data_IF_238297414604
#
_entry.id   IF_238297414604
#
_cell.length_a   1.000
_cell.length_b   1.000
_cell.length_c   1.000
_cell.angle_alpha   90.00
_cell.angle_beta   90.00
_cell.angle_gamma   90.00
#
_symmetry.space_group_name_H-M   'P 1'
#
loop_
_entity.id
_entity.type
_entity.pdbx_description
1 polymer ?
#
# COMPACT_ATOMS: atom_id res chain seq x y z
N UNK A 1 23.90 -11.19 11.49
CA UNK A 1 23.76 -9.83 10.91
C UNK A 1 22.20 -10.07 11.77
N UNK A 2 21.95 -9.40 13.18
CA UNK A 2 20.91 -8.83 13.32
C UNK A 2 20.36 -7.46 12.81
N UNK A 3 19.07 -7.82 12.35
CA UNK A 3 17.76 -6.95 12.01
C UNK A 3 17.16 -6.66 12.34
N UNK A 4 16.68 -5.56 12.84
CA UNK A 4 15.54 -4.89 13.35
C UNK A 4 14.25 -4.54 12.75
N UNK A 5 13.21 -5.10 11.88
CA UNK A 5 12.43 -4.28 11.60
C UNK A 5 11.21 -3.66 12.41
N UNK A 6 11.06 -2.21 12.14
CA UNK A 6 9.96 -1.63 12.63
C UNK A 6 8.66 -1.69 11.78
N UNK A 7 7.71 -2.34 12.03
CA UNK A 7 6.75 -2.96 11.11
C UNK A 7 4.88 -1.59 11.29
N UNK A 8 4.50 -1.22 10.57
CA UNK A 8 2.83 -0.63 10.77
C UNK A 8 2.28 -1.56 11.02
N UNK A 9 2.58 -3.28 10.91
CA UNK A 9 1.21 -4.75 11.50
C UNK A 9 2.07 -5.44 11.82
N UNK A 10 1.72 -6.18 13.45
CA UNK A 10 2.28 -7.06 13.96
C UNK A 10 2.44 -8.26 13.00
N UNK A 11 2.58 -8.34 11.35
CA UNK A 11 4.04 -9.79 11.02
C UNK A 11 2.62 -11.01 11.33
N UNK A 12 3.84 -12.05 11.64
CA UNK A 12 3.00 -13.44 11.98
C UNK A 12 2.88 -13.20 13.15
N UNK A 13 3.04 -12.20 14.35
CA UNK A 13 3.33 -12.05 15.66
C UNK A 13 2.21 -13.10 16.38
N UNK A 14 0.94 -12.54 16.49
CA UNK A 14 -0.27 -13.76 16.69
C UNK A 14 -1.10 -13.88 15.33
N UNK A 15 -1.26 -15.21 14.57
CA UNK A 15 -1.80 -15.25 13.36
C UNK A 15 -3.31 -14.90 13.73
N UNK A 16 -3.51 -13.51 13.55
CA UNK A 16 -4.78 -12.86 13.44
C UNK A 16 -5.50 -13.16 12.07
N UNK A 17 -6.70 -13.97 12.44
CA UNK A 17 -7.60 -14.55 11.50
C UNK A 17 -8.28 -13.85 10.77
N UNK A 18 -8.28 -12.53 11.02
CA UNK A 18 -9.57 -11.42 10.40
C UNK A 18 -8.83 -9.92 10.06
N UNK A 19 -8.03 -10.11 9.54
CA UNK A 19 -7.77 -8.52 9.10
C UNK A 19 -6.58 -8.33 7.93
N UNK A 20 -7.26 -7.49 6.65
CA UNK A 20 -6.61 -7.04 5.59
C UNK A 20 -6.36 -5.89 6.25
N UNK A 21 -4.94 -5.17 6.40
CA UNK A 21 -4.68 -4.05 6.33
C UNK A 21 -3.65 -4.01 5.97
N UNK A 22 -3.14 -4.22 4.26
CA UNK A 22 -2.08 -3.65 3.23
C UNK A 22 -0.99 -4.91 3.90
N UNK A 23 -0.57 -5.28 5.10
CA UNK A 23 0.66 -5.79 5.85
C UNK A 23 0.91 -7.45 5.31
N UNK A 24 0.17 -7.71 4.10
CA UNK A 24 0.54 -9.09 3.90
C UNK A 24 1.72 -9.89 3.43
N UNK A 25 2.00 -8.70 2.67
CA UNK A 25 3.63 -8.89 2.25
C UNK A 25 4.51 -9.07 3.30
N UNK A 26 4.75 -8.28 4.32
CA UNK A 26 5.56 -8.12 5.28
C UNK A 26 5.65 -9.04 5.84
N UNK A 27 4.62 -9.95 6.43
CA UNK A 27 3.97 -11.69 7.05
C UNK A 27 5.25 -12.30 5.69
N UNK A 28 4.44 -12.22 4.28
CA UNK A 28 5.26 -13.16 3.56
C UNK A 28 6.62 -13.34 3.12
N UNK A 29 7.80 -12.10 3.83
CA UNK A 29 8.45 -11.61 3.57
C UNK A 29 9.43 -12.39 4.54
N UNK A 30 9.25 -12.28 5.98
CA UNK A 30 9.38 -12.79 7.41
C UNK A 30 9.25 -14.02 6.90
N UNK A 31 8.50 -15.16 6.33
CA UNK A 31 8.63 -16.30 6.45
C UNK A 31 10.05 -16.72 5.33
N UNK A 32 9.96 -16.00 4.86
CA UNK A 32 11.46 -16.38 3.50
C UNK A 32 12.52 -16.07 4.30
N UNK A 33 12.26 -15.08 5.40
CA UNK A 33 13.77 -14.06 5.74
C UNK A 33 14.07 -15.13 6.84
N UNK A 34 13.10 -15.58 8.28
CA UNK A 34 13.84 -16.57 9.01
C UNK A 34 14.40 -17.63 8.54
N UNK A 35 13.72 -18.25 7.23
CA UNK A 35 15.06 -19.45 6.58
C UNK A 35 16.70 -19.09 6.09
N UNK A 36 16.63 -18.25 6.42
CA UNK A 36 18.01 -17.36 6.17
C UNK A 36 19.22 -17.63 7.29
N UNK A 37 20.33 -18.30 7.16
CA UNK A 37 21.26 -18.80 8.15
C UNK A 37 22.05 -17.60 8.56
N UNK A 38 22.13 -17.46 9.45
CA UNK A 38 23.45 -16.35 10.68
C UNK A 38 22.67 -15.06 10.09
N UNK A 39 21.21 -15.29 10.18
CA UNK A 39 20.45 -13.48 10.44
C UNK A 39 19.27 -14.18 11.90
N UNK A 40 19.45 -13.00 12.41
CA UNK A 40 18.53 -12.76 13.86
C UNK A 40 17.84 -11.60 13.42
N UNK A 41 16.73 -11.95 13.21
CA UNK A 41 15.66 -10.96 13.20
C UNK A 41 14.21 -10.70 14.21
N UNK A 42 14.11 -9.47 14.32
CA UNK A 42 13.47 -8.70 15.36
C UNK A 42 12.36 -7.89 14.75
N UNK A 43 11.22 -7.94 15.63
CA UNK A 43 10.22 -7.10 14.79
C UNK A 43 9.58 -6.39 15.94
N UNK A 44 9.32 -4.99 15.48
CA UNK A 44 8.80 -4.11 16.38
C UNK A 44 7.26 -3.38 15.91
N UNK A 45 6.20 -3.31 16.45
CA UNK A 45 5.27 -2.77 16.09
C UNK A 45 4.07 -2.55 17.43
N UNK A 46 3.40 -1.54 17.09
CA UNK A 46 2.02 -0.80 17.47
C UNK A 46 0.83 -1.78 18.29
N UNK A 47 1.26 -2.43 19.58
CA UNK A 47 0.21 -3.85 19.88
C UNK A 47 0.34 -3.42 21.56
N UNK A 48 -0.98 -2.87 22.03
CA UNK A 48 -1.03 -2.55 23.59
C UNK A 48 -1.66 -4.04 24.25
N UNK A 49 -1.04 -4.15 25.40
CA UNK A 49 -1.68 -5.20 26.17
C UNK A 49 -0.50 -6.63 26.79
N UNK A 50 0.67 -6.36 25.54
CA UNK A 50 1.34 -7.51 25.05
C UNK A 50 2.53 -7.62 26.33
N UNK A 51 3.47 -8.06 26.34
CA UNK A 51 5.03 -8.24 27.41
C UNK A 51 5.66 -7.25 26.21
N UNK A 52 7.09 -6.92 27.18
CA UNK A 52 7.62 -6.26 25.63
C UNK A 52 8.76 -6.94 25.26
N UNK A 53 8.85 -8.25 25.17
CA UNK A 53 9.56 -8.89 24.38
C UNK A 53 9.20 -10.15 24.67
N UNK A 54 8.99 -11.16 23.14
CA UNK A 54 8.24 -12.71 22.96
C UNK A 54 9.08 -12.82 22.12
N UNK A 55 9.64 -14.28 22.08
CA UNK A 55 10.36 -15.09 21.20
C UNK A 55 9.39 -16.12 20.63
N UNK A 56 9.25 -16.15 19.62
CA UNK A 56 8.37 -16.89 18.53
C UNK A 56 8.87 -17.55 17.35
N UNK A 57 8.97 -19.06 17.31
CA UNK A 57 9.83 -19.44 15.90
C UNK A 57 10.77 -18.39 15.18
N UNK A 58 11.74 -18.51 16.02
CA UNK A 58 12.85 -17.41 15.65
C UNK A 58 13.14 -16.28 15.43
N UNK A 59 11.99 -15.52 15.89
CA UNK A 59 11.64 -13.94 15.95
C UNK A 59 11.76 -13.79 17.26
N UNK A 60 12.01 -12.50 17.40
CA UNK A 60 12.16 -11.90 18.45
C UNK A 60 10.98 -10.77 18.25
N UNK A 61 10.11 -10.79 18.84
CA UNK A 61 9.02 -9.49 18.79
C UNK A 61 9.02 -8.49 19.74
N UNK A 62 8.82 -6.77 19.45
CA UNK A 62 8.41 -5.93 20.47
C UNK A 62 7.53 -5.41 20.20
N UNK A 63 6.68 -5.68 20.75
CA UNK A 63 5.19 -5.05 20.92
C UNK A 63 5.40 -3.67 22.16
N UNK A 64 4.99 -2.23 21.40
CA UNK A 64 4.97 -1.54 21.57
C UNK A 64 3.48 -0.71 22.33
N UNK A 65 3.56 -0.95 23.25
CA UNK A 65 2.24 -0.08 24.09
C UNK A 65 2.75 1.09 24.26
N UNK A 66 2.39 2.38 23.96
CA UNK A 66 2.36 3.70 24.00
C UNK A 66 1.32 4.04 25.75
N UNK A 67 1.64 4.46 26.83
CA UNK A 67 0.79 5.20 27.80
C UNK A 67 -0.56 6.20 27.18
N UNK A 68 -1.49 5.93 27.76
CA UNK A 68 -2.79 6.04 27.12
C UNK A 68 -2.72 8.17 26.99
N UNK A 69 -2.17 8.30 25.63
CA UNK A 69 -2.31 10.09 26.37
C UNK A 69 -3.93 10.67 26.87
N UNK A 70 -3.84 11.80 28.13
CA UNK A 70 -4.91 11.61 28.64
C UNK A 70 -5.98 12.30 28.05
N UNK A 71 -7.17 12.64 27.61
CA UNK A 71 -7.93 13.68 26.91
C UNK A 71 -8.01 14.71 27.04
N UNK A 72 -7.29 15.29 27.50
CA UNK A 72 -6.89 16.69 27.35
C UNK A 72 -5.50 16.68 26.98
N UNK A 73 -4.88 15.97 26.55
CA UNK A 73 -3.26 16.05 26.09
C UNK A 73 -4.14 15.79 24.43
N UNK A 74 -4.78 15.01 24.22
CA UNK A 74 -5.09 14.96 23.09
C UNK A 74 -6.36 16.01 22.34
N UNK A 75 -7.19 16.79 23.11
CA UNK A 75 -7.91 18.11 22.73
C UNK A 75 -6.70 19.50 22.45
N UNK A 76 -5.63 19.59 23.53
CA UNK A 76 -4.14 20.37 23.50
C UNK A 76 -3.93 20.06 22.20
N UNK A 77 -3.25 19.09 21.71
CA UNK A 77 -2.75 18.49 20.10
C UNK A 77 -3.56 19.18 19.37
N UNK A 78 -4.54 18.96 19.49
CA UNK A 78 -6.07 19.01 18.38
C UNK A 78 -6.32 21.26 18.39
N UNK A 79 -6.14 21.66 18.94
CA UNK A 79 -5.94 23.04 19.19
C UNK A 79 -5.05 23.34 19.07
N UNK A 80 -3.88 23.22 19.64
CA UNK A 80 -2.32 23.77 19.10
C UNK A 80 -1.75 23.25 17.80
N UNK A 81 -1.14 24.63 17.01
CA UNK A 81 0.14 23.96 15.87
C UNK A 81 1.26 23.72 16.61
N UNK A 82 1.06 23.07 17.74
CA UNK A 82 2.01 22.75 17.89
C UNK A 82 3.44 21.35 17.62
N UNK A 83 4.14 21.26 17.42
CA UNK A 83 4.85 20.23 16.79
C UNK A 83 4.43 18.78 17.67
N UNK A 84 3.70 17.60 17.21
CA UNK A 84 3.74 16.69 18.00
C UNK A 84 5.09 16.64 18.57
N UNK A 85 5.10 15.82 19.82
CA UNK A 85 5.88 15.50 20.37
C UNK A 85 6.24 14.36 20.56
N UNK A 86 7.46 13.80 19.98
CA UNK A 86 7.42 12.11 19.35
C UNK A 86 8.72 11.50 20.91
N UNK A 87 8.76 12.30 22.02
CA UNK A 87 9.75 12.17 22.34
C UNK A 87 9.66 10.62 23.14
N UNK A 88 8.88 10.43 23.88
CA UNK A 88 8.18 8.99 24.37
C UNK A 88 8.52 8.12 23.52
N UNK A 89 7.44 8.14 22.52
CA UNK A 89 7.94 7.26 20.92
C UNK A 89 9.11 6.56 20.94
N UNK A 90 10.01 7.73 20.76
CA UNK A 90 11.63 7.78 20.59
C UNK A 90 12.54 7.08 21.43
N UNK A 91 12.62 7.54 22.93
CA UNK A 91 12.58 6.55 23.93
C UNK A 91 12.14 4.76 24.12
N UNK A 92 11.34 4.49 23.43
CA UNK A 92 11.01 3.32 23.18
C UNK A 92 11.29 2.56 22.63
N UNK A 93 11.47 3.22 21.08
CA UNK A 93 12.28 2.90 20.35
C UNK A 93 13.84 2.47 20.63
N UNK A 94 14.57 3.28 21.36
CA UNK A 94 15.94 3.24 21.75
C UNK A 94 15.79 2.15 22.86
N UNK A 95 14.92 1.93 23.87
CA UNK A 95 15.19 1.10 24.48
C UNK A 95 15.20 -0.63 23.61
N UNK A 96 14.43 -0.76 22.82
CA UNK A 96 14.27 -1.86 21.87
C UNK A 96 15.70 -2.11 20.98
N UNK A 97 16.29 -0.68 20.71
CA UNK A 97 17.54 -0.94 19.91
C UNK A 97 18.60 -1.16 21.09
N UNK A 98 18.57 -0.76 21.75
CA UNK A 98 19.42 -1.47 23.63
C UNK A 98 19.16 -2.45 23.59
N UNK A 99 18.53 -3.51 23.85
CA UNK A 99 18.00 -4.08 24.38
C UNK A 99 18.37 -5.49 23.09
N UNK A 100 17.89 -5.37 21.71
CA UNK A 100 18.39 -6.61 20.53
C UNK A 100 19.61 -6.04 19.80
N UNK A 101 20.18 -4.67 20.06
CA UNK A 101 21.49 -4.20 19.26
C UNK A 101 21.40 -4.85 17.71
N UNK A 102 20.67 -4.19 17.04
CA UNK A 102 20.73 -4.56 15.83
C UNK A 102 22.04 -4.32 14.97
N UNK A 103 22.52 -4.45 14.01
CA UNK A 103 23.10 -4.37 13.03
C UNK A 103 22.23 -3.23 11.84
N UNK A 104 21.49 -3.49 11.81
CA UNK A 104 20.47 -2.25 10.82
C UNK A 104 19.41 -2.57 10.91
N UNK A 105 18.62 -1.20 11.06
CA UNK A 105 17.26 -0.75 11.62
C UNK A 105 16.50 -0.75 9.96
N UNK A 106 15.44 -1.62 9.81
CA UNK A 106 14.65 -1.18 8.50
C UNK A 106 13.39 -0.91 9.13
N UNK A 107 13.20 0.10 8.67
CA UNK A 107 11.56 0.84 9.23
C UNK A 107 10.50 0.95 7.61
N UNK A 108 9.48 -0.08 7.87
CA UNK A 108 8.43 -0.47 6.79
C UNK A 108 7.33 0.98 6.88
N UNK A 109 7.61 1.86 5.85
CA UNK A 109 6.74 3.14 5.51
C UNK A 109 7.16 4.28 6.37
N UNK A 110 6.24 5.32 6.20
CA UNK A 110 6.58 6.85 7.19
C UNK A 110 5.08 6.66 7.55
N UNK A 111 3.90 5.88 7.72
CA UNK A 111 3.10 6.18 8.28
C UNK A 111 3.41 6.64 9.56
N UNK A 112 3.54 6.02 10.40
CA UNK A 112 3.95 5.94 12.00
C UNK A 112 5.54 6.47 12.05
N UNK A 113 5.67 6.67 12.99
CA UNK A 113 6.90 7.70 13.95
C UNK A 113 8.02 6.84 14.21
N UNK A 114 8.27 5.64 13.66
CA UNK A 114 9.61 5.20 13.67
C UNK A 114 10.69 5.33 13.13
N UNK A 115 10.39 6.34 11.87
CA UNK A 115 11.66 6.61 10.96
C UNK A 115 12.79 7.91 12.09
N UNK A 116 11.47 8.46 12.54
CA UNK A 116 12.23 9.60 13.64
C UNK A 116 13.22 9.32 14.86
N UNK A 117 13.74 8.04 14.64
CA UNK A 117 14.43 7.59 15.94
C UNK A 117 15.86 7.75 15.10
N UNK A 118 15.96 7.38 14.10
CA UNK A 118 17.37 7.88 12.85
C UNK A 118 18.36 8.73 13.22
N UNK A 119 18.14 10.07 13.90
CA UNK A 119 19.26 10.87 14.24
C UNK A 119 19.76 10.64 15.63
N UNK A 120 18.93 9.68 16.57
CA UNK A 120 19.45 9.40 18.11
C UNK A 120 20.36 7.88 18.28
N UNK A 121 20.06 6.86 16.93
CA UNK A 121 21.28 5.92 16.55
C UNK A 121 22.57 5.98 16.16
N UNK A 122 23.25 5.39 16.41
CA UNK A 122 24.57 4.85 15.58
C UNK A 122 24.28 3.85 14.03
N UNK A 123 23.46 3.13 14.53
CA UNK A 123 22.71 1.86 13.96
C UNK A 123 22.17 2.69 12.20
N UNK A 124 22.33 1.89 11.19
CA UNK A 124 22.24 2.32 10.05
C UNK A 124 20.65 2.55 10.18
N UNK A 125 19.60 3.04 9.54
CA UNK A 125 18.29 2.81 9.93
C UNK A 125 17.94 3.36 8.24
N UNK A 126 17.69 2.32 7.70
CA UNK A 126 16.90 2.40 6.19
C UNK A 126 15.20 2.40 6.27
N UNK A 127 14.42 3.49 5.54
CA UNK A 127 13.08 3.31 5.33
C UNK A 127 12.46 2.79 4.09
N UNK A 128 12.06 1.89 4.16
CA UNK A 128 11.45 0.69 2.94
C UNK A 128 9.88 1.47 2.34
N UNK A 129 10.34 1.98 1.49
CA UNK A 129 8.74 2.81 1.16
C UNK A 129 7.51 2.22 1.08
N UNK A 130 6.17 1.92 1.69
CA UNK A 130 5.30 1.82 1.17
C UNK A 130 4.63 2.44 0.39
N UNK A 131 3.84 3.85 0.89
CA UNK A 131 3.40 4.92 -0.03
C UNK A 131 4.22 6.05 0.77
N UNK A 132 4.04 7.25 0.42
CA UNK A 132 4.60 8.17 0.71
C UNK A 132 2.82 9.69 1.17
N UNK A 133 3.04 9.98 2.48
CA UNK A 133 1.74 10.42 2.46
C UNK A 133 1.64 11.79 1.97
N UNK A 134 2.78 12.65 2.01
CA UNK A 134 2.61 13.87 1.03
C UNK A 134 1.70 14.05 0.02
N UNK A 135 2.33 12.88 -1.08
CA UNK A 135 1.49 13.14 -2.37
C UNK A 135 0.07 12.58 -2.07
N UNK A 136 -0.02 11.44 -1.23
CA UNK A 136 -1.52 11.03 -1.09
C UNK A 136 -2.29 11.94 -0.54
N UNK A 137 -1.96 12.86 0.31
CA UNK A 137 -2.72 13.90 0.73
C UNK A 137 -3.18 14.90 -0.52
N UNK A 138 -2.03 15.25 -0.83
CA UNK A 138 -2.33 16.01 -2.07
C UNK A 138 -3.76 15.41 -3.14
N UNK A 139 -3.21 13.98 -3.45
CA UNK A 139 -4.65 13.63 -4.26
C UNK A 139 -5.63 13.09 -3.43
N UNK A 140 -5.84 13.16 -2.24
CA UNK A 140 -6.62 12.48 -1.53
C UNK A 140 -8.32 12.52 -2.32
N UNK A 141 -8.53 13.60 -2.29
CA UNK A 141 -10.22 13.79 -2.87
C UNK A 141 -9.97 14.15 -4.16
N UNK A 142 -11.08 13.45 -4.74
CA UNK A 142 -11.25 12.84 -6.64
C UNK A 142 -11.37 14.55 -6.54
N UNK A 143 -11.71 14.79 -8.48
CA UNK A 143 -11.17 15.66 -8.67
C UNK A 143 -13.21 16.56 -8.36
N UNK A 144 -12.86 17.73 -8.51
CA UNK A 144 -14.29 18.71 -7.81
C UNK A 144 -14.63 18.65 -6.35
N UNK A 145 -14.15 17.54 -5.60
CA UNK A 145 -14.38 17.33 -4.42
C UNK A 145 -13.58 18.23 -3.51
N UNK A 146 -14.26 18.68 -2.81
CA UNK A 146 -13.47 19.83 -1.37
C UNK A 146 -13.82 19.15 -0.34
N UNK A 147 -12.81 19.55 1.02
CA UNK A 147 -12.95 19.02 2.00
C UNK A 147 -13.85 19.63 2.65
N UNK A 148 -14.83 20.60 2.17
CA UNK A 148 -15.95 21.76 2.88
C UNK A 148 -17.43 20.39 2.43
N UNK A 149 -17.04 19.95 1.01
CA UNK A 149 -18.05 18.96 0.83
C UNK A 149 -18.24 17.71 1.17
N UNK A 150 -16.78 17.13 1.73
CA UNK A 150 -17.31 16.04 2.59
C UNK A 150 -17.98 16.29 3.99
N UNK A 151 -18.04 17.21 4.32
CA UNK A 151 -18.93 17.73 5.65
C UNK A 151 -20.25 18.28 5.46
N UNK A 152 -20.59 18.42 4.23
CA UNK A 152 -22.32 18.34 3.89
C UNK A 152 -23.14 18.04 4.90
N UNK A 153 -23.81 18.54 6.01
CA UNK A 153 -25.67 18.15 6.42
C UNK A 153 -25.03 17.89 7.99
N UNK A 154 -23.81 17.54 8.71
CA UNK A 154 -23.85 17.37 10.32
C UNK A 154 -23.29 18.75 10.82
N UNK A 155 -22.94 19.21 12.03
CA UNK A 155 -21.99 19.78 12.85
C UNK A 155 -21.28 18.91 12.97
N UNK A 156 -21.52 17.98 13.44
CA UNK A 156 -20.77 17.02 14.37
C UNK A 156 -19.52 16.32 13.30
N UNK A 157 -19.86 16.00 12.11
CA UNK A 157 -19.14 15.41 10.87
C UNK A 157 -18.54 16.72 10.29
N UNK A 158 -18.69 17.58 10.53
CA UNK A 158 -17.38 19.03 10.23
C UNK A 158 -16.30 18.86 11.20
N UNK A 159 -16.72 18.60 12.51
CA UNK A 159 -15.53 18.48 13.15
C UNK A 159 -15.19 17.05 13.20
N UNK A 160 -15.67 16.14 12.94
CA UNK A 160 -14.72 14.92 12.56
C UNK A 160 -13.86 15.12 11.24
N UNK A 161 -14.22 15.61 10.46
CA UNK A 161 -13.31 16.12 8.90
C UNK A 161 -12.40 17.05 9.38
N UNK A 162 -13.04 17.85 10.12
CA UNK A 162 -11.47 18.69 10.39
C UNK A 162 -10.59 18.34 11.43
N UNK A 163 -10.98 17.30 12.48
CA UNK A 163 -10.10 16.48 12.96
C UNK A 163 -9.11 15.41 12.24
N UNK A 164 -9.58 14.94 10.98
CA UNK A 164 -9.31 13.88 9.87
C UNK A 164 -8.13 14.74 9.30
N UNK A 165 -8.71 15.75 8.60
CA UNK A 165 -8.11 17.06 7.93
C UNK A 165 -6.53 17.35 8.76
N UNK A 166 -6.58 17.64 10.07
CA UNK A 166 -5.58 17.83 10.76
C UNK A 166 -4.72 16.22 10.92
N UNK A 167 -5.28 15.56 11.24
CA UNK A 167 -4.36 14.52 11.58
C UNK A 167 -3.83 14.33 10.19
N UNK A 168 -3.98 13.93 9.37
CA UNK A 168 -3.35 14.20 7.75
C UNK A 168 -2.13 15.02 7.89
N UNK A 169 -2.58 16.01 7.83
CA UNK A 169 -1.79 17.49 7.45
C UNK A 169 0.10 17.02 9.18
N UNK A 170 -0.45 16.86 10.34
CA UNK A 170 0.44 16.02 11.18
C UNK A 170 1.02 14.76 10.63
N UNK A 171 0.78 14.23 10.08
CA UNK A 171 1.35 12.77 9.45
C UNK A 171 2.60 13.45 8.26
N UNK A 172 1.33 14.50 7.54
CA UNK A 172 2.79 14.66 6.10
C UNK A 172 4.07 15.50 7.33
N UNK A 173 3.58 16.32 7.62
CA UNK A 173 4.63 17.13 8.84
C UNK A 173 5.84 15.85 9.05
N UNK A 174 5.12 15.13 9.96
CA UNK A 174 6.29 14.20 10.35
C UNK A 174 7.02 12.99 9.36
N UNK A 175 6.26 12.66 8.49
CA UNK A 175 7.20 12.48 7.12
C UNK A 175 8.41 13.21 6.45
N UNK A 176 7.60 14.50 6.42
CA UNK A 176 8.78 15.34 5.72
C UNK A 176 9.87 15.51 7.16
N UNK A 177 9.77 15.10 8.52
CA UNK A 177 11.14 15.26 8.96
C UNK A 177 11.87 13.54 9.12
N UNK A 178 10.86 12.68 8.65
CA UNK A 178 11.37 11.39 8.57
C UNK A 178 12.13 11.66 7.21
N UNK A 179 11.77 11.58 6.57
CA UNK A 179 12.29 11.84 4.56
C UNK A 179 13.57 12.82 4.83
N UNK A 180 13.75 13.82 5.26
CA UNK A 180 14.74 14.46 5.14
C UNK A 180 16.03 14.17 5.80
N UNK A 181 15.55 13.25 7.06
CA UNK A 181 17.05 12.68 8.15
C UNK A 181 17.55 11.15 8.40
N UNK A 182 16.76 10.37 6.81
CA UNK A 182 17.17 9.24 6.73
C UNK A 182 18.06 9.33 5.49
N UNK A 183 19.12 8.92 5.72
CA UNK A 183 19.90 8.50 4.20
C UNK A 183 19.73 7.30 3.25
N UNK A 184 19.23 6.40 3.96
CA UNK A 184 19.21 4.95 3.07
C UNK A 184 17.49 5.01 2.80
N UNK A 185 17.20 4.73 1.65
CA UNK A 185 16.15 4.19 1.46
C UNK A 185 15.73 2.88 0.39
N UNK A 186 14.66 2.40 0.70
CA UNK A 186 14.02 0.64 -0.27
C UNK A 186 13.21 1.22 -0.71
N UNK A 187 12.88 1.24 -1.92
CA UNK A 187 11.98 1.69 -2.62
C UNK A 187 11.15 0.80 -4.13
N UNK A 188 10.34 0.70 -5.05
CA UNK A 188 9.97 -0.43 -5.45
C UNK A 188 9.59 0.36 -6.87
N UNK A 189 9.53 1.89 -6.96
CA UNK A 189 9.34 2.54 -8.04
C UNK A 189 10.17 3.49 -8.62
N UNK A 190 10.30 4.17 -9.59
CA UNK A 190 10.73 5.23 -10.15
C UNK A 190 10.35 6.66 -9.39
N UNK A 191 8.90 6.49 -9.59
CA UNK A 191 8.00 7.39 -8.39
C UNK A 191 8.10 7.65 -7.20
N UNK A 192 9.07 7.21 -6.36
CA UNK A 192 9.25 7.06 -4.98
C UNK A 192 9.90 7.46 -4.74
N UNK A 193 11.34 7.16 -5.73
CA UNK A 193 12.60 7.13 -6.01
C UNK A 193 12.76 8.57 -6.03
N UNK A 194 11.83 8.82 -7.41
CA UNK A 194 11.92 10.67 -7.25
C UNK A 194 11.10 11.81 -5.95
N UNK A 195 10.35 11.24 -5.46
CA UNK A 195 9.82 11.72 -4.55
C UNK A 195 10.59 11.84 -3.35
N UNK A 196 11.24 10.80 -3.20
CA UNK A 196 12.34 10.86 -1.72
C UNK A 196 13.17 11.99 -2.34
N UNK A 197 13.78 12.04 -3.09
CA UNK A 197 14.77 12.91 -3.67
C UNK A 197 14.63 14.30 -3.43
N UNK A 198 13.52 14.65 -3.67
CA UNK A 198 12.50 15.96 -3.49
C UNK A 198 12.85 16.15 -1.91
N UNK A 199 12.71 15.40 -1.25
CA UNK A 199 12.67 15.67 0.23
C UNK A 199 14.42 15.37 0.93
N UNK A 200 15.10 14.80 0.35
CA UNK A 200 16.40 14.26 0.55
C UNK A 200 17.68 13.81 -0.85
N UNK A 201 17.63 14.93 -1.33
CA UNK A 201 18.57 15.11 -2.61
C UNK A 201 19.80 13.95 -2.58
N UNK A 202 20.40 13.93 -1.32
CA UNK A 202 21.61 13.37 -0.81
C UNK A 202 21.83 11.86 -0.50
N UNK A 203 20.06 11.34 -0.66
CA UNK A 203 19.81 9.83 0.06
C UNK A 203 20.99 8.83 -0.88
N UNK A 204 20.77 7.99 -0.47
CA UNK A 204 20.91 6.72 -1.29
C UNK A 204 20.12 5.77 -0.90
N UNK A 205 19.24 5.51 -2.51
CA UNK A 205 18.20 4.64 -2.74
C UNK A 205 18.91 3.46 -3.10
N UNK A 206 18.04 2.15 -3.06
CA UNK A 206 17.90 1.08 -3.31
C UNK A 206 16.66 0.37 -3.80
N UNK A 207 16.68 -0.45 -4.99
CA UNK A 207 15.41 -0.89 -5.19
C UNK A 207 15.50 -2.13 -4.84
N UNK A 208 13.64 -2.81 -3.99
CA UNK A 208 13.62 -3.90 -3.65
C UNK A 208 12.19 -3.88 -3.71
N UNK A 209 11.46 -4.67 -4.22
CA UNK A 209 10.38 -5.73 -4.63
C UNK A 209 9.96 -6.40 -3.63
N UNK A 210 8.32 -5.86 -3.66
CA UNK A 210 7.38 -7.17 -2.51
C UNK A 210 7.27 -8.67 -2.49
N UNK A 211 7.27 -9.29 -1.46
CA UNK A 211 6.95 -10.78 -1.90
C UNK A 211 5.11 -10.88 -1.57
N UNK A 212 4.56 -11.28 -2.38
CA UNK A 212 3.11 -10.89 -2.81
C UNK A 212 2.83 -12.32 -1.55
N UNK A 213 0.78 -12.03 -1.53
CA UNK A 213 0.47 -13.41 -0.49
C UNK A 213 0.59 -14.65 -0.90
N UNK A 214 0.98 -15.59 -0.47
CA UNK A 214 1.10 -16.84 -0.72
C UNK A 214 0.65 -17.70 -1.89
N UNK A 215 -0.96 -17.54 -1.95
CA UNK A 215 -1.85 -17.91 -2.57
C UNK A 215 -1.52 -17.51 -4.20
N UNK A 216 -1.26 -16.39 -4.61
CA UNK A 216 -0.65 -15.74 -5.65
C UNK A 216 0.18 -16.31 -6.18
N UNK A 217 1.36 -17.49 -5.50
CA UNK A 217 2.37 -17.83 -6.44
C UNK A 217 2.28 -19.56 -6.73
N UNK A 218 0.92 -19.84 -6.08
CA UNK A 218 0.37 -21.59 -6.48
C UNK A 218 0.12 -21.16 -8.15
N UNK A 219 0.25 -22.22 -8.75
CA UNK A 219 0.38 -22.65 -10.16
C UNK A 219 -1.48 -22.29 -10.32
N UNK A 220 -1.72 -21.77 -11.13
CA UNK A 220 -3.21 -21.81 -10.97
C UNK A 220 -3.06 -21.25 -12.85
N UNK A 221 -4.32 -22.14 -13.89
CA UNK A 221 -4.62 -21.34 -15.10
C UNK A 221 -6.16 -20.61 -15.07
N UNK A 222 -5.53 -19.42 -15.98
CA UNK A 222 -6.86 -18.17 -15.88
C UNK A 222 -7.66 -19.06 -17.14
N UNK A 223 -8.60 -18.29 -16.60
CA UNK A 223 -9.39 -18.97 -17.96
C UNK A 223 -10.56 -17.55 -17.77
N UNK A 224 -10.60 -17.34 -19.45
CA UNK A 224 -11.30 -16.04 -19.57
C UNK A 224 -12.37 -16.27 -19.57
N UNK A 225 -13.59 -15.72 -18.58
CA UNK A 225 -15.39 -16.06 -18.69
C UNK A 225 -15.88 -16.02 -20.13
N UNK A 226 -16.87 -16.42 -20.26
CA UNK A 226 -17.68 -15.60 -21.84
C UNK A 226 -18.57 -14.48 -21.62
N UNK A 227 -19.03 -14.16 -20.47
CA UNK A 227 -19.51 -13.13 -20.12
C UNK A 227 -18.53 -11.70 -19.43
N UNK A 228 -18.69 -10.50 -19.49
CA UNK A 228 -18.26 -9.39 -19.47
C UNK A 228 -18.16 -9.33 -17.43
N UNK A 229 -16.68 -9.64 -17.07
CA UNK A 229 -16.42 -9.52 -15.26
C UNK A 229 -15.30 -8.73 -15.17
N UNK A 230 -15.26 -7.91 -14.68
CA UNK A 230 -14.65 -6.96 -14.29
C UNK A 230 -14.70 -7.08 -12.18
N UNK A 231 -13.30 -7.04 -11.86
CA UNK A 231 -12.80 -7.07 -10.87
C UNK A 231 -12.10 -5.71 -10.51
N UNK A 232 -12.29 -5.42 -9.02
CA UNK A 232 -11.37 -3.95 -8.32
C UNK A 232 -11.32 -4.77 -6.94
N UNK A 233 -10.40 -4.18 -6.09
CA UNK A 233 -10.00 -4.02 -4.83
C UNK A 233 -9.46 -2.73 -4.38
N UNK A 234 -10.59 -2.04 -3.51
CA UNK A 234 -9.85 -0.75 -3.24
C UNK A 234 -9.87 -0.88 -1.71
N UNK A 235 -9.34 -0.41 -0.94
CA UNK A 235 -9.17 0.00 0.66
C UNK A 235 -10.06 1.61 0.78
N UNK A 236 -10.06 2.32 -0.19
CA UNK A 236 -10.93 4.03 0.35
C UNK A 236 -11.45 4.52 -0.64
N UNK A 237 -12.99 4.75 -1.06
CA UNK A 237 -13.53 4.67 -1.87
C UNK A 237 -13.30 6.61 -2.15
N UNK A 238 -12.66 7.37 -1.95
CA UNK A 238 -11.64 8.52 -2.24
C UNK A 238 -10.82 8.15 -3.22
N UNK A 239 -9.84 8.49 -2.89
CA UNK A 239 -8.54 8.39 -3.52
C UNK A 239 -8.82 6.82 -4.34
N UNK A 240 -8.66 5.97 -4.25
CA UNK A 240 -8.88 4.78 -4.91
C UNK A 240 -9.97 4.89 -5.95
N UNK A 241 -10.55 6.22 -6.32
CA UNK A 241 -11.76 6.01 -7.82
C UNK A 241 -12.20 5.35 -7.51
N UNK A 242 -13.51 5.37 -6.56
CA UNK A 242 -14.96 4.67 -6.75
C UNK A 242 -15.76 5.47 -7.59
N UNK A 243 -15.65 6.61 -7.45
CA UNK A 243 -16.66 7.25 -9.01
C UNK A 243 -15.87 7.10 -9.86
N UNK A 244 -14.51 6.58 -10.05
CA UNK A 244 -14.42 6.49 -11.66
C UNK A 244 -14.85 5.40 -12.11
N UNK A 245 -15.19 4.22 -10.89
CA UNK A 245 -15.86 3.00 -11.31
C UNK A 245 -17.38 2.80 -11.54
N UNK A 246 -18.03 4.16 -10.98
CA UNK A 246 -19.34 4.19 -11.13
C UNK A 246 -19.63 4.91 -12.67
N UNK A 247 -18.64 5.68 -12.99
CA UNK A 247 -18.95 6.75 -14.32
C UNK A 247 -18.64 5.90 -15.39
N UNK A 248 -17.62 5.01 -15.17
CA UNK A 248 -17.11 3.79 -16.48
C UNK A 248 -18.45 2.62 -16.62
N UNK A 249 -18.39 2.50 -15.11
CA UNK A 249 -19.98 1.62 -15.02
C UNK A 249 -21.09 1.67 -16.03
N UNK A 250 -21.16 2.86 -15.63
CA UNK A 250 -22.20 3.54 -16.40
C UNK A 250 -22.44 3.69 -17.80
N UNK A 251 -21.43 4.67 -18.13
CA UNK A 251 -20.81 4.46 -19.84
C UNK A 251 -21.05 2.95 -20.69
N UNK A 252 -20.75 1.44 -19.62
CA UNK A 252 -20.58 0.86 -19.67
C UNK A 252 -22.23 0.14 -19.92
N UNK A 253 -22.52 0.19 -19.47
CA UNK A 253 -24.31 0.21 -19.39
C UNK A 253 -24.95 0.83 -20.17
N UNK A 254 -25.40 2.62 -20.24
CA UNK A 254 -26.29 3.01 -20.60
C UNK A 254 -25.88 3.49 -22.17
N UNK A 255 -24.29 3.75 -22.24
CA UNK A 255 -24.03 3.86 -23.72
C UNK A 255 -23.95 2.78 -24.29
N UNK A 256 -23.00 1.39 -24.20
CA UNK A 256 -22.80 0.52 -24.56
C UNK A 256 -23.13 -0.88 -24.51
N UNK A 257 -24.25 -0.34 -23.78
CA UNK A 257 -25.42 -1.51 -23.41
C UNK A 257 -25.18 -3.03 -23.22
N UNK A 258 -23.83 -2.85 -22.70
CA UNK A 258 -23.62 -4.13 -22.01
C UNK A 258 -23.73 -5.61 -21.13
N UNK A 259 -24.03 -5.78 -21.34
CA UNK A 259 -24.38 -7.21 -19.79
C UNK A 259 -23.17 -7.53 -19.10
N UNK A 260 -23.09 -6.87 -17.74
CA UNK A 260 -21.70 -7.42 -17.19
C UNK A 260 -21.84 -7.63 -15.85
N UNK A 261 -20.77 -8.22 -14.70
CA UNK A 261 -21.00 -8.01 -13.94
C UNK A 261 -19.23 -7.29 -13.03
N UNK A 262 -19.69 -6.34 -12.15
CA UNK A 262 -18.60 -5.86 -11.35
C UNK A 262 -18.38 -5.93 -10.14
N UNK A 263 -17.58 -6.87 -9.59
CA UNK A 263 -17.12 -6.89 -7.97
C UNK A 263 -15.98 -6.00 -7.80
N UNK A 264 -16.46 -5.34 -6.75
CA UNK A 264 -15.78 -4.22 -5.81
C UNK A 264 -15.75 -5.01 -4.82
N UNK A 265 -14.10 -5.66 -4.05
CA UNK A 265 -13.91 -5.35 -2.84
C UNK A 265 -13.10 -4.14 -1.87
N UNK A 266 -13.03 -4.25 -0.50
CA UNK A 266 -13.03 -3.89 0.45
C UNK A 266 -13.69 -3.42 0.96
N UNK A 267 -13.57 -2.43 2.11
CA UNK A 267 -14.50 -1.85 2.81
C UNK A 267 -14.96 -0.36 2.65
N UNK A 268 -15.86 -0.33 2.26
CA UNK A 268 -16.80 0.92 1.01
C UNK A 268 -17.79 1.15 1.61
N UNK A 269 -17.97 2.56 1.59
CA UNK A 269 -18.97 3.34 2.35
C UNK A 269 -18.96 4.06 0.95
N UNK A 270 -20.55 3.55 0.26
CA UNK A 270 -20.69 4.29 -1.29
C UNK A 270 -21.45 5.83 -1.09
N UNK A 271 -21.97 5.72 -0.10
CA UNK A 271 -22.51 6.91 0.02
C UNK A 271 -22.52 8.52 -0.28
N UNK A 272 -21.59 8.85 -0.07
CA UNK A 272 -21.07 10.10 -0.44
C UNK A 272 -20.43 10.30 -1.62
N UNK A 273 -19.92 9.21 -2.61
CA UNK A 273 -19.54 9.09 -3.55
C UNK A 273 -20.95 9.32 -4.76
N UNK A 274 -21.97 8.00 -4.25
CA UNK A 274 -23.51 8.25 -4.92
C UNK A 274 -23.95 9.14 -5.03
N UNK A 275 -24.17 10.22 -3.77
CA UNK A 275 -24.74 11.43 -3.48
C UNK A 275 -23.76 12.35 -4.37
N UNK A 276 -22.56 13.04 -4.89
CA UNK A 276 -21.72 13.49 -5.50
C UNK A 276 -21.65 12.89 -7.08
N UNK A 277 -21.90 11.65 -7.60
CA UNK A 277 -22.00 11.27 -8.97
C UNK A 277 -23.63 11.71 -9.66
N UNK A 278 -24.38 11.28 -8.39
CA UNK A 278 -25.99 10.98 -8.80
C UNK A 278 -26.21 9.78 -9.29
N UNK A 279 -25.22 8.63 -9.64
CA UNK A 279 -25.02 7.31 -9.80
C UNK A 279 -24.95 6.22 -8.63
N UNK A 280 -26.06 5.36 -8.33
CA UNK A 280 -25.60 4.15 -7.09
C UNK A 280 -25.12 3.03 -7.96
N UNK A 281 -24.13 2.42 -7.07
CA UNK A 281 -23.78 1.31 -7.55
C UNK A 281 -24.51 -0.03 -8.12
N UNK A 282 -26.31 0.06 -7.45
CA UNK A 282 -26.61 -1.21 -7.87
C UNK A 282 -27.62 -0.53 -9.19
N UNK A 283 -27.29 0.84 -9.84
CA UNK A 283 -27.73 0.71 -10.89
C UNK A 283 -27.06 0.46 -11.76
N UNK A 284 -25.70 0.30 -11.70
CA UNK A 284 -24.97 0.01 -12.98
C UNK A 284 -24.10 -1.36 -12.71
N UNK A 285 -25.22 -2.41 -12.13
CA UNK A 285 -24.50 -3.34 -12.70
C UNK A 285 -23.28 -4.04 -11.25
N UNK A 286 -22.77 -3.07 -10.48
CA UNK A 286 -21.74 -2.73 -9.52
C UNK A 286 -22.24 -4.06 -8.41
N UNK A 287 -21.45 -4.89 -7.60
CA UNK A 287 -21.09 -5.71 -6.53
C UNK A 287 -20.59 -5.47 -5.61
N UNK A 288 -20.77 -4.86 -4.57
CA UNK A 288 -20.00 -4.62 -2.98
C UNK A 288 -19.84 -5.74 -2.36
N UNK A 289 -18.73 -6.27 -2.52
CA UNK A 289 -18.39 -7.38 -1.53
C UNK A 289 -17.79 -7.68 -0.47
N UNK A 290 -17.46 -6.57 0.26
CA UNK A 290 -16.94 -6.36 1.32
C UNK A 290 -15.27 -6.74 1.17
N UNK A 291 -14.79 -6.95 2.65
CA UNK A 291 -13.44 -7.51 2.76
C UNK A 291 -13.38 -9.26 2.39
N UNK A 292 -12.77 -9.89 1.46
CA UNK A 292 -12.34 -10.73 0.99
C UNK A 292 -11.05 -11.75 1.54
N UNK A 293 -10.83 -12.88 1.89
CA UNK A 293 -9.13 -13.49 1.91
C UNK A 293 -8.52 -13.74 0.47
N UNK A 294 -7.19 -14.02 1.12
CA UNK A 294 -6.26 -14.01 -0.37
C UNK A 294 -7.19 -15.15 -1.46
N UNK A 295 -7.47 -16.22 -1.23
CA UNK A 295 -7.92 -16.82 -1.53
C UNK A 295 -9.31 -16.58 -2.44
N UNK A 296 -10.18 -15.81 -1.76
CA UNK A 296 -10.96 -16.10 -2.69
C UNK A 296 -11.15 -14.48 -4.10
N UNK A 297 -9.90 -13.65 -3.53
CA UNK A 297 -9.64 -12.69 -4.67
C UNK A 297 -8.67 -13.30 -5.54
N UNK A 298 -8.09 -14.06 -5.19
CA UNK A 298 -7.41 -15.06 -6.00
C UNK A 298 -8.09 -15.52 -7.29
N UNK A 299 -8.98 -16.20 -6.99
CA UNK A 299 -10.08 -16.88 -7.38
C UNK A 299 -11.24 -16.07 -8.59
N UNK A 300 -11.57 -15.21 -7.97
CA UNK A 300 -12.12 -13.55 -8.86
C UNK A 300 -11.24 -13.29 -9.85
N UNK A 301 -9.87 -12.86 -9.58
CA UNK A 301 -9.27 -12.07 -10.57
C UNK A 301 -8.82 -13.72 -12.09
N UNK A 302 -8.53 -14.68 -11.67
CA UNK A 302 -8.46 -15.79 -12.16
C UNK A 302 -9.71 -16.02 -13.48
N UNK A 303 -11.04 -15.88 -12.82
CA UNK A 303 -12.45 -15.32 -13.48
C UNK A 303 -12.98 -14.51 -14.12
N UNK A 304 -11.87 -13.41 -14.33
CA UNK A 304 -12.46 -11.81 -14.87
C UNK A 304 -12.04 -11.80 -16.07
N UNK A 305 -12.74 -11.27 -16.74
CA UNK A 305 -12.09 -10.21 -17.96
C UNK A 305 -11.03 -9.66 -18.07
N UNK A 306 -10.81 -8.37 -16.77
CA UNK A 306 -9.89 -7.68 -16.20
C UNK A 306 -9.74 -7.24 -15.36
N UNK A 307 -9.04 -6.91 -14.42
CA UNK A 307 -8.67 -6.25 -13.03
C UNK A 307 -8.79 -4.76 -13.61
N UNK A 308 -9.29 -3.61 -13.36
CA UNK A 308 -9.39 -2.22 -13.17
C UNK A 308 -9.22 -1.56 -11.98
N UNK A 309 -8.03 -0.79 -11.27
CA UNK A 309 -7.92 -0.30 -10.72
C UNK A 309 -7.69 1.13 -10.91
N UNK A 310 -8.35 1.74 -10.50
CA UNK A 310 -8.97 3.58 -10.34
C UNK A 310 -8.54 4.82 -9.85
N UNK A 311 -6.93 4.53 -8.97
CA UNK A 311 -6.76 5.40 -8.33
C UNK A 311 -6.36 6.56 -8.71
N UNK A 312 -6.50 7.63 -7.56
CA UNK A 312 -5.94 8.77 -7.88
C UNK A 312 -4.31 9.17 -7.39
N UNK A 313 -4.04 8.17 -6.56
CA UNK A 313 -2.68 8.08 -6.18
C UNK A 313 -2.03 6.65 -6.24
N UNK A 314 -1.26 5.94 -6.11
CA UNK A 314 -0.83 4.55 -5.85
C UNK A 314 0.74 5.05 -5.86
N UNK A 315 1.61 3.96 -5.17
CA UNK A 315 2.85 3.83 -5.06
C UNK A 315 3.49 2.23 -5.97
N UNK A 316 2.85 1.01 -5.40
CA UNK A 316 3.15 -0.02 -5.71
C UNK A 316 2.01 -1.10 -4.92
N UNK A 317 0.83 -0.64 -5.37
CA UNK A 317 -0.20 -1.50 -5.15
C UNK A 317 0.07 -3.11 -5.13
N UNK A 318 -0.20 -3.56 -4.38
CA UNK A 318 0.07 -5.45 -4.33
C UNK A 318 -1.28 -5.78 -5.21
N UNK A 319 -2.60 -5.09 -5.33
CA UNK A 319 -3.36 -5.62 -6.26
C UNK A 319 -3.35 -6.03 -7.64
N UNK A 320 -2.67 -4.68 -8.33
CA UNK A 320 -2.15 -4.54 -9.41
C UNK A 320 -1.07 -6.18 -9.44
N UNK A 321 0.07 -6.04 -8.61
CA UNK A 321 1.12 -6.60 -9.01
C UNK A 321 0.08 -8.62 -8.59
N UNK A 322 -0.43 -8.80 -7.64
CA UNK A 322 -1.10 -9.24 -7.63
C UNK A 322 -2.64 -10.49 -9.17
N UNK A 323 -3.13 -8.91 -9.57
CA UNK A 323 -3.44 -9.22 -10.87
C UNK A 323 -2.52 -9.84 -12.12
N UNK A 324 -1.65 -8.92 -12.12
CA UNK A 324 -0.20 -9.53 -12.99
C UNK A 324 0.15 -10.96 -12.64
N UNK A 325 0.39 -11.40 -11.79
CA UNK A 325 1.49 -12.56 -11.92
C UNK A 325 0.20 -13.71 -12.28
N UNK A 326 -1.25 -13.73 -11.97
CA UNK A 326 -2.06 -14.55 -12.28
C UNK A 326 -2.10 -14.27 -13.81
N UNK A 327 -1.57 -13.67 -14.68
CA UNK A 327 -1.62 -13.44 -15.97
C UNK A 327 -3.35 -12.67 -16.53
N UNK A 328 -4.06 -11.92 -15.25
CA UNK A 328 -4.77 -11.01 -15.40
C UNK A 328 -4.15 -9.32 -16.54
N UNK A 329 -5.17 -9.63 -17.03
CA UNK A 329 -4.67 -7.66 -17.78
C UNK A 329 -5.15 -6.45 -16.97
N UNK A 330 -4.73 -6.08 -16.46
CA UNK A 330 -4.63 -4.97 -15.97
C UNK A 330 -4.74 -3.64 -16.71
N UNK A 331 -6.09 -2.55 -16.04
CA UNK A 331 -6.04 -1.81 -16.38
C UNK A 331 -6.36 -0.43 -15.57
N UNK A 332 -5.20 0.37 -15.53
CA UNK A 332 -4.95 1.15 -13.99
C UNK A 332 -4.93 3.12 -14.92
N UNK A 333 -5.02 3.44 -13.70
CA UNK A 333 -4.86 4.94 -13.61
C UNK A 333 -3.41 5.32 -14.07
N UNK A 334 -2.75 6.05 -14.50
CA UNK A 334 -1.42 6.25 -14.75
C UNK A 334 -0.96 7.60 -13.39
N UNK A 335 -0.38 7.02 -13.07
CA UNK A 335 -0.26 7.74 -11.58
C UNK A 335 0.35 7.18 -10.45
N UNK A 336 1.21 8.01 -10.00
CA UNK A 336 2.30 7.49 -8.62
C UNK A 336 2.73 6.98 -9.33
N UNK A 337 3.29 5.60 -8.85
CA UNK A 337 4.28 4.52 -9.31
C UNK A 337 3.89 3.55 -10.23
N UNK A 338 2.24 3.14 -10.54
CA UNK A 338 1.89 2.72 -11.04
C UNK A 338 2.64 2.08 -12.84
N UNK A 339 3.25 3.44 -13.29
CA UNK A 339 3.94 3.39 -14.62
C UNK A 339 5.27 2.97 -14.53
N UNK A 340 5.40 1.82 -13.37
CA UNK A 340 6.54 0.99 -13.16
C UNK A 340 6.46 -0.43 -13.06
N UNK A 341 5.30 -0.18 -12.96
CA UNK A 341 4.62 -1.98 -13.20
C UNK A 341 4.18 -2.05 -14.48
N UNK A 342 3.53 -1.24 -15.14
CA UNK A 342 2.72 -1.07 -16.39
C UNK A 342 3.31 -0.48 -17.13
N UNK A 343 3.83 -1.01 -18.33
CA UNK A 343 4.24 -0.75 -19.57
C UNK A 343 2.97 -0.23 -20.26
N UNK A 344 2.36 0.90 -21.13
CA UNK A 344 1.03 0.64 -21.79
C UNK A 344 1.17 0.09 -23.18
N UNK A 345 0.31 -0.63 -23.20
CA UNK A 345 -0.21 -1.66 -24.05
C UNK A 345 0.93 -2.42 -24.11
N UNK A 346 1.88 -3.38 -23.74
CA UNK A 346 2.38 -4.03 -23.56
C UNK A 346 1.86 -5.35 -22.64
N UNK A 347 1.69 -4.79 -21.01
CA UNK A 347 2.08 -5.68 -19.87
C UNK A 347 0.47 -4.98 -19.20
N UNK A 348 -0.28 -4.60 -19.73
CA UNK A 348 -1.77 -3.47 -19.72
C UNK A 348 -1.84 -2.68 -19.58
N UNK A 349 -2.76 -1.55 -19.35
CA UNK A 349 -3.33 -0.25 -20.12
C UNK A 349 -3.09 0.82 -19.00
N UNK A 350 -2.67 1.84 -18.97
CA UNK A 350 -2.50 3.29 -18.54
C UNK A 350 -3.76 3.66 -19.35
N UNK A 351 -4.55 4.23 -18.29
CA UNK A 351 -5.57 5.12 -18.48
C UNK A 351 -5.53 6.99 -17.88
N UNK A 352 -5.53 8.13 -18.46
CA UNK A 352 -5.22 8.92 -17.52
C UNK A 352 -6.20 8.94 -16.27
N UNK A 353 -6.16 9.46 -15.33
CA UNK A 353 -7.02 9.86 -14.22
C UNK A 353 -8.16 10.13 -14.26
N UNK A 354 -9.22 9.77 -13.81
CA UNK A 354 -11.04 10.81 -14.03
C UNK A 354 -11.08 10.32 -15.84
N UNK A 355 -10.51 9.74 -16.56
CA UNK A 355 -11.05 9.43 -17.86
C UNK A 355 -12.18 8.16 -18.06
N UNK A 356 -13.41 8.05 -17.72
CA UNK A 356 -14.46 6.89 -17.71
C UNK A 356 -14.91 6.11 -19.13
N UNK A 357 -14.14 7.38 -20.28
CA UNK A 357 -15.00 6.50 -21.60
C UNK A 357 -13.28 5.99 -21.88
N UNK A 358 -12.16 6.36 -21.97
CA UNK A 358 -11.08 5.74 -21.84
C UNK A 358 -11.06 3.89 -21.47
N UNK A 359 -11.49 4.33 -20.04
CA UNK A 359 -11.94 3.33 -19.09
C UNK A 359 -12.68 1.91 -20.30
N UNK A 360 -13.89 2.46 -20.13
CA UNK A 360 -15.07 1.94 -20.41
C UNK A 360 -14.69 1.33 -22.14
N UNK A 361 -13.83 2.40 -23.21
CA UNK A 361 -13.27 1.54 -24.48
C UNK A 361 -12.23 0.52 -23.94
N UNK A 362 -11.58 0.22 -23.29
CA UNK A 362 -10.74 -0.88 -23.44
C UNK A 362 -11.43 -1.73 -22.57
N UNK A 363 -12.44 -1.49 -21.69
CA UNK A 363 -12.85 -3.04 -20.80
C UNK A 363 -13.86 -3.35 -22.15
N UNK A 364 -14.56 -2.89 -23.14
CA UNK A 364 -15.14 -3.34 -24.10
C UNK A 364 -13.77 -3.87 -25.15
N UNK A 365 -12.86 -3.66 -25.48
CA UNK A 365 -11.89 -3.72 -26.62
C UNK A 365 -11.51 -5.22 -25.95
N UNK A 366 -10.78 -5.38 -24.47
CA UNK A 366 -10.34 -6.65 -23.66
C UNK A 366 -11.79 -8.09 -23.86
N UNK A 367 -13.01 -7.53 -24.15
CA UNK A 367 -13.95 -8.90 -24.03
C UNK A 367 -14.36 -8.96 -25.34
N UNK A 368 -14.22 -8.16 -26.04
CA UNK A 368 -14.69 -8.11 -27.85
C UNK A 368 -13.25 -9.72 -28.47
N UNK A 369 -12.40 -8.77 -27.75
CA UNK A 369 -10.57 -9.24 -28.05
C UNK A 369 -9.91 -10.63 -27.27
N UNK A 370 -10.62 -11.45 -27.23
CA UNK A 370 -9.96 -12.74 -26.29
C UNK A 370 -7.99 -12.68 -26.74
N UNK A 371 -8.29 -12.79 -27.73
CA UNK A 371 -6.35 -12.68 -28.37
C UNK A 371 -5.60 -11.40 -27.51
N UNK A 372 -5.88 -10.12 -27.85
CA UNK A 372 -5.19 -9.12 -26.80
C UNK A 372 -5.14 -9.10 -25.58
N UNK A 373 -6.21 -9.51 -24.91
CA UNK A 373 -6.51 -9.93 -23.64
C UNK A 373 -5.26 -10.89 -23.33
N UNK A 374 -5.36 -11.97 -23.90
CA UNK A 374 -4.37 -13.04 -23.16
C UNK A 374 -3.11 -13.08 -23.62
N UNK A 375 -2.94 -12.32 -24.81
CA UNK A 375 -1.29 -12.19 -24.66
C UNK A 375 -1.22 -10.51 -23.93
N UNK A 376 -1.79 -9.78 -23.57
CA UNK A 376 -1.65 -8.60 -22.40
C UNK A 376 -1.10 -9.14 -21.11
N UNK A 377 -2.04 -10.16 -20.69
CA UNK A 377 -2.03 -11.22 -19.30
C UNK A 377 -1.10 -11.75 -19.43
N UNK A 378 -0.42 -12.40 -20.66
CA UNK A 378 1.11 -13.44 -20.30
C UNK A 378 1.85 -12.44 -20.03
N UNK A 379 2.34 -11.26 -21.05
CA UNK A 379 3.38 -10.86 -20.70
C UNK A 379 3.18 -9.74 -19.65
N UNK A 380 2.40 -9.38 -18.72
CA UNK A 380 2.15 -9.27 -17.56
C UNK A 380 2.78 -9.86 -16.35
N UNK A 381 2.17 -11.39 -16.59
CA UNK A 381 2.67 -12.54 -15.60
C UNK A 381 4.08 -12.67 -15.89
N UNK A 382 4.95 -12.55 -16.84
CA UNK A 382 6.31 -12.89 -17.05
C UNK A 382 7.05 -11.93 -16.50
N UNK A 383 6.46 -10.48 -16.65
CA UNK A 383 7.19 -9.63 -15.82
C UNK A 383 6.96 -9.98 -14.55
N UNK A 384 5.39 -9.85 -13.93
CA UNK A 384 5.35 -10.14 -12.59
C UNK A 384 5.85 -11.33 -11.96
N UNK A 385 6.26 -12.69 -12.34
CA UNK A 385 7.04 -13.96 -11.70
C UNK A 385 8.41 -13.09 -11.55
N UNK A 386 9.01 -12.70 -12.74
CA UNK A 386 10.67 -11.85 -12.51
C UNK A 386 10.34 -11.07 -11.17
N UNK A 387 9.80 -10.24 -11.27
CA UNK A 387 9.27 -9.08 -10.53
C UNK A 387 9.20 -9.85 -8.92
N UNK A 388 8.71 -10.82 -8.73
CA UNK A 388 8.48 -11.07 -7.23
C UNK A 388 8.40 -12.79 -6.70
N UNK A 389 9.87 -12.16 -7.66
CA UNK A 389 10.61 -13.50 -7.50
C UNK A 389 11.33 -13.64 -5.86
N UNK A 390 10.40 -14.46 -5.30
CA UNK A 390 10.82 -14.91 -3.86
C UNK A 390 12.13 -14.77 -3.06
N UNK A 391 13.24 -15.62 -3.90
CA UNK A 391 14.81 -15.90 -3.55
C UNK A 391 15.63 -14.79 -3.90
N UNK A 392 15.08 -14.00 -5.10
CA UNK A 392 15.73 -12.71 -6.01
C UNK A 392 15.61 -11.24 -5.01
N UNK A 393 14.08 -11.14 -4.20
CA UNK A 393 13.72 -10.36 -3.22
C UNK A 393 14.67 -10.45 -2.14
N UNK A 394 14.77 -11.64 -1.61
CA UNK A 394 15.27 -11.50 -0.44
C UNK A 394 17.00 -11.69 -0.29
N UNK A 395 17.84 -12.26 -1.55
CA UNK A 395 18.82 -12.13 -1.73
C UNK A 395 19.00 -10.34 -1.81
N UNK A 396 18.81 -9.85 -2.75
CA UNK A 396 18.49 -8.68 -3.19
C UNK A 396 18.10 -7.82 -1.44
N UNK A 397 17.56 -7.76 -0.88
CA UNK A 397 17.53 -7.34 0.58
C UNK A 397 19.12 -7.55 1.52
N UNK A 398 19.22 -8.24 1.65
CA UNK A 398 20.46 -8.96 2.48
C UNK A 398 21.77 -8.64 1.37
N UNK A 399 21.58 -7.87 0.43
CA UNK A 399 22.96 -7.53 -0.51
C UNK A 399 22.64 -5.98 -0.28
N UNK A 400 21.50 -5.22 -0.15
CA UNK A 400 21.21 -3.56 0.27
C UNK A 400 22.13 -3.65 1.70
N UNK A 401 21.17 -4.56 2.68
CA UNK A 401 21.59 -4.36 4.10
C UNK A 401 23.12 -4.29 4.24
N UNK A 402 23.81 -5.42 3.68
CA UNK A 402 25.21 -5.31 3.66
C UNK A 402 25.93 -3.72 3.38
N UNK A 403 25.61 -3.85 2.43
CA UNK A 403 26.37 -2.34 1.23
C UNK A 403 25.43 -1.49 2.24
N UNK A 404 24.50 -1.25 3.05
CA UNK A 404 24.15 0.36 4.21
C UNK A 404 24.97 0.17 5.12
N UNK A 405 25.73 -1.30 5.62
CA UNK A 405 26.27 -1.38 7.01
C UNK A 405 27.55 -0.63 6.69
N UNK A 406 28.09 -1.36 5.27
CA UNK A 406 29.80 -1.15 5.47
C UNK A 406 29.89 0.09 5.08
N UNK A 407 28.97 0.98 4.39
CA UNK A 407 28.59 1.81 3.88
C UNK A 407 28.62 3.06 5.39
N UNK A 408 28.02 2.46 6.51
CA UNK A 408 27.74 3.44 7.34
C UNK A 408 29.45 3.53 8.13
N UNK A 409 30.15 2.02 8.13
CA UNK A 409 31.53 2.19 8.28
C UNK A 409 32.20 2.87 8.25
N UNK A 410 32.55 3.52 6.98
CA UNK A 410 33.45 3.80 6.21
C UNK A 410 32.96 5.70 6.90
N UNK A 411 31.89 6.13 6.71
CA UNK A 411 31.82 7.40 6.87
C UNK A 411 31.74 7.62 8.72
N UNK A 412 32.37 6.94 9.25
CA UNK A 412 33.03 6.66 11.08
C UNK A 412 34.07 7.44 10.88
#
# INVERSE_FOLDING_TARGET
MRVLWFTNTPSNYKASSKGYNGGGWISSLEKEFIQIENIELAISFELSGEPFKVENEGVTYYPISYAKKKKIGKLFELLSNSVCNYSVEIEEYLKIIDDFKPDIIEVFGSERSFGLVAPFTSIPVVLHIQGILNPYYNAYLPPFISWKQLSSVNPLKLIQQYKNKKRWMNSCKRETEILKRIKYYIGRTSWDERVTRIFNPTCQYFYGSEILREPFYLLSERILPSDLRIVTTISSPLYKGFDLILKTAKILKETLHLNFTWEVFGNINPQFIEKNTGITYESVNIKLCGVAQAEEIKQKILNCTCFFHPSYIDNSPNSVCEAQILGCTVISTNVGGIPSLITDNVNGFLIPSNDPYQAAYLICQLYKDTVLNENIGNNAKMVAVQRHDKQKIVSSLIGNYQQIIDSSHRNK
#
